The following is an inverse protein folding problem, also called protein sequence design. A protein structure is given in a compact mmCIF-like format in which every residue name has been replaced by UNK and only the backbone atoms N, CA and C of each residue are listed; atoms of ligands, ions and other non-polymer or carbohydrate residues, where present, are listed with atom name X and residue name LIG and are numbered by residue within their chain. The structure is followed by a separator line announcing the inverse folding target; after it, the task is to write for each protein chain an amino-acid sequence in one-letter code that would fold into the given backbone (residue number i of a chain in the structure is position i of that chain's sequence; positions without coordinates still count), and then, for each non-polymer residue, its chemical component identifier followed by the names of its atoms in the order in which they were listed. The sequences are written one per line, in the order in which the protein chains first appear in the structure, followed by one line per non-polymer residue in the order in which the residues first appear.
data_IF_855170492454
#
_entry.id   IF_855170492454
#
_cell.length_a   1.000
_cell.length_b   1.000
_cell.length_c   1.000
_cell.angle_alpha   90.00
_cell.angle_beta   90.00
_cell.angle_gamma   90.00
#
_symmetry.space_group_name_H-M   'P 1'
#
loop_
_entity.id
_entity.type
_entity.pdbx_description
1 polymer ?
#
# COMPACT_ATOMS: atom_id res chain seq x y z
N UNK A 1 16.20 -1.80 -0.88
CA UNK A 1 14.91 -0.82 -1.32
C UNK A 1 13.99 -1.45 -2.03
N UNK A 2 12.53 -1.70 -1.41
CA UNK A 2 11.85 -2.29 -2.67
C UNK A 2 10.36 -1.69 -2.83
N UNK A 3 9.72 -1.56 -4.04
CA UNK A 3 8.86 -1.35 -4.72
C UNK A 3 7.32 -2.36 -5.24
N UNK A 4 6.59 -1.80 -5.20
CA UNK A 4 5.25 -2.63 -5.35
C UNK A 4 4.27 -1.96 -6.26
N UNK A 5 3.48 -2.86 -6.93
CA UNK A 5 2.64 -1.98 -8.06
C UNK A 5 0.97 -3.06 -7.80
N UNK A 6 -0.19 -2.32 -7.85
CA UNK A 6 -1.62 -3.17 -7.92
C UNK A 6 -2.34 -2.08 -8.71
N UNK A 7 -3.11 -2.42 -9.74
CA UNK A 7 -4.17 -1.94 -10.13
C UNK A 7 -5.50 -2.88 -9.47
N UNK A 8 -6.66 -1.78 -8.90
CA UNK A 8 -7.63 -2.05 -8.22
C UNK A 8 -8.54 -0.91 -8.66
N UNK A 9 -10.47 -1.24 -8.06
CA UNK A 9 -11.16 -0.27 -8.37
C UNK A 9 -11.09 0.26 -7.23
N UNK A 10 -10.57 -0.17 -6.25
CA UNK A 10 -10.82 0.80 -4.72
C UNK A 10 -10.49 2.29 -5.11
N UNK A 11 -11.01 3.24 -4.19
CA UNK A 11 -10.58 4.72 -4.69
C UNK A 11 -9.54 4.82 -3.77
N UNK A 12 -8.63 6.02 -4.55
CA UNK A 12 -7.69 6.61 -3.88
C UNK A 12 -7.79 6.88 -1.79
N UNK A 13 -8.80 7.16 -1.90
CA UNK A 13 -8.80 7.47 -0.82
C UNK A 13 -9.39 6.12 0.53
N UNK A 14 -9.38 5.13 -0.37
CA UNK A 14 -10.18 4.00 0.57
C UNK A 14 -8.60 3.16 0.62
N UNK A 15 -8.12 3.30 -0.25
CA UNK A 15 -6.55 2.77 -0.34
C UNK A 15 -5.73 3.61 0.70
N UNK A 16 -5.51 4.56 0.57
CA UNK A 16 -4.86 5.28 1.61
C UNK A 16 -4.88 4.80 3.20
N UNK A 17 -6.27 4.74 3.28
CA UNK A 17 -6.79 4.59 4.55
C UNK A 17 -6.71 3.16 4.99
N UNK A 18 -6.70 1.85 4.16
CA UNK A 18 -6.97 0.54 3.91
C UNK A 18 -5.00 0.92 4.67
N UNK A 19 -4.42 1.44 4.26
CA UNK A 19 -2.62 1.24 4.13
C UNK A 19 -2.65 1.65 5.66
N UNK A 20 -3.03 2.87 5.78
CA UNK A 20 -2.80 3.26 7.39
C UNK A 20 -3.40 2.24 8.19
N UNK A 21 -4.71 1.45 8.24
CA UNK A 21 -5.06 0.76 9.05
C UNK A 21 -4.28 -0.50 9.29
N UNK A 22 -4.23 -0.93 7.91
CA UNK A 22 -3.83 -2.38 8.13
C UNK A 22 -2.52 -2.35 8.73
N UNK A 23 -1.87 -1.55 7.67
CA UNK A 23 0.13 -1.05 8.25
C UNK A 23 0.08 -1.02 10.03
N UNK A 24 -0.71 -0.14 9.97
CA UNK A 24 -0.22 0.47 11.87
C UNK A 24 -0.83 -0.59 12.85
N UNK A 25 -1.69 -1.73 12.73
CA UNK A 25 -1.93 -2.86 13.05
C UNK A 25 -1.25 -4.03 13.25
N UNK A 26 -0.53 -3.70 12.26
CA UNK A 26 0.94 -5.20 12.42
C UNK A 26 1.94 -4.46 12.71
N UNK A 27 1.98 -3.63 12.20
CA UNK A 27 3.79 -3.01 13.07
C UNK A 27 3.70 -1.79 13.83
N UNK A 28 4.72 -1.52 14.14
CA UNK A 28 4.90 -0.03 15.09
C UNK A 28 5.27 1.01 14.57
N UNK A 29 4.56 1.41 13.76
CA UNK A 29 4.56 2.89 12.80
C UNK A 29 4.03 3.34 12.68
N UNK A 30 4.19 4.89 12.14
CA UNK A 30 2.94 6.32 12.29
C UNK A 30 3.15 6.48 11.08
N UNK A 31 1.86 7.31 11.08
CA UNK A 31 2.20 8.21 9.47
C UNK A 31 2.58 9.37 10.30
N UNK A 32 3.79 10.01 8.95
CA UNK A 32 4.58 10.79 8.83
C UNK A 32 4.29 11.99 8.48
N UNK A 33 3.13 11.90 7.10
CA UNK A 33 2.94 12.59 6.14
C UNK A 33 2.07 12.28 5.28
N UNK A 34 1.35 13.06 4.53
CA UNK A 34 0.16 12.75 4.08
C UNK A 34 0.06 13.87 2.95
N UNK A 35 -0.40 13.21 1.77
CA UNK A 35 -1.55 14.49 1.31
C UNK A 35 -2.59 13.25 0.08
N UNK A 36 -2.94 14.20 -0.78
CA UNK A 36 -4.44 14.17 -1.20
C UNK A 36 -3.81 12.36 -2.06
N UNK A 37 -2.61 11.93 -2.24
CA UNK A 37 -2.36 10.83 -3.38
C UNK A 37 -1.47 9.95 -2.62
N UNK A 38 -1.16 10.03 -1.47
CA UNK A 38 0.13 9.23 -0.99
C UNK A 38 -0.22 9.66 0.74
N UNK A 39 0.52 8.66 1.65
CA UNK A 39 0.82 8.65 2.88
C UNK A 39 2.53 8.01 2.85
N UNK A 40 2.81 8.51 3.83
CA UNK A 40 3.94 7.99 4.50
C UNK A 40 3.91 7.33 5.94
N UNK A 41 4.85 6.22 6.07
CA UNK A 41 4.29 5.24 7.36
C UNK A 41 6.09 5.32 7.94
N UNK A 42 6.35 5.18 9.18
CA UNK A 42 7.88 5.40 9.38
C UNK A 42 7.79 4.92 10.95
N UNK A 43 8.61 3.69 11.24
CA UNK A 43 9.14 3.75 12.38
C UNK A 43 10.60 2.44 12.38
N UNK A 44 10.08 1.43 13.72
CA UNK A 44 11.30 0.88 14.26
C UNK A 44 11.67 0.05 12.96
N UNK A 45 10.87 -0.45 12.42
CA UNK A 45 11.07 -1.65 11.22
C UNK A 45 11.36 -1.08 9.80
N UNK A 46 11.43 -0.17 9.47
CA UNK A 46 11.57 1.07 8.21
C UNK A 46 10.82 2.11 7.94
N UNK A 47 10.38 2.59 6.99
CA UNK A 47 9.65 3.30 6.00
C UNK A 47 9.03 3.25 4.90
N UNK A 48 7.63 2.74 4.81
CA UNK A 48 7.03 3.07 3.58
C UNK A 48 6.42 4.22 2.84
N UNK A 49 6.07 4.16 1.57
CA UNK A 49 5.45 5.64 0.96
C UNK A 49 4.21 4.69 0.45
N UNK A 50 3.01 4.96 0.50
CA UNK A 50 2.26 4.44 -0.47
C UNK A 50 1.09 5.36 -1.06
N UNK A 51 1.21 5.42 -2.32
CA UNK A 51 0.75 6.49 -3.21
C UNK A 51 0.22 5.86 -4.52
N UNK A 52 -1.29 6.82 -4.62
CA UNK A 52 -2.16 5.94 -5.73
C UNK A 52 -2.71 6.97 -6.55
N UNK A 53 -2.95 6.71 -7.86
CA UNK A 53 -3.49 7.80 -8.98
C UNK A 53 -4.41 7.24 -9.76
N UNK A 54 -5.36 7.97 -10.24
CA UNK A 54 -6.45 7.05 -11.17
C UNK A 54 -5.92 7.23 -12.40
N UNK A 55 -6.27 6.02 -13.26
CA UNK A 55 -5.98 5.52 -14.32
C UNK A 55 -7.23 5.14 -15.08
N UNK A 56 -8.06 5.94 -15.65
CA UNK A 56 -9.06 5.69 -16.61
C UNK A 56 -10.22 5.11 -15.11
N UNK A 57 -10.91 4.64 -15.25
CA UNK A 57 -11.80 3.94 -13.99
C UNK A 57 -10.81 3.00 -13.57
N UNK A 58 -9.72 2.79 -13.49
CA UNK A 58 -9.20 2.05 -12.25
C UNK A 58 -7.84 3.17 -11.41
N UNK A 59 -7.63 2.23 -10.27
CA UNK A 59 -6.60 3.00 -9.56
C UNK A 59 -5.19 2.39 -9.42
N UNK A 60 -4.41 3.16 -9.84
CA UNK A 60 -2.93 2.51 -9.58
C UNK A 60 -2.10 2.02 -8.35
N UNK A 61 -1.91 1.43 -7.77
CA UNK A 61 -1.17 1.68 -6.59
C UNK A 61 -0.35 1.46 -6.56
N UNK A 62 1.12 2.28 -5.64
CA UNK A 62 2.32 2.27 -5.73
C UNK A 62 2.62 2.05 -3.94
N UNK A 63 3.20 1.37 -3.60
CA UNK A 63 4.02 1.03 -2.04
C UNK A 63 5.76 0.86 -2.90
N UNK A 64 6.55 1.84 -1.57
CA UNK A 64 7.83 2.04 -1.86
C UNK A 64 8.64 1.91 -0.56
N UNK A 65 9.37 0.82 -0.17
CA UNK A 65 10.25 0.62 1.32
C UNK A 65 11.71 1.02 1.20
N UNK A 66 12.09 0.93 2.51
CA UNK A 66 13.79 1.41 2.62
C UNK A 66 14.17 0.36 2.99
N UNK A 67 13.40 -1.45 3.19
CA UNK A 67 13.95 -2.64 3.24
C UNK A 67 13.75 -3.04 2.08
N UNK A 68 14.24 -4.38 2.72
CA UNK A 68 14.39 -5.48 1.54
C UNK A 68 13.27 -6.31 1.71
N UNK A 69 12.97 -7.00 0.33
CA UNK A 69 11.38 -7.15 0.45
C UNK A 69 10.93 -8.51 0.80
N UNK A 70 12.20 -9.42 2.05
CA UNK A 70 12.21 -10.11 2.58
C UNK A 70 12.06 -9.77 3.72
N UNK A 71 11.85 -8.36 4.38
CA UNK A 71 11.65 -7.46 5.76
C UNK A 71 10.38 -7.50 6.40
N UNK A 72 10.11 -7.34 7.76
CA UNK A 72 9.02 -7.67 8.29
C UNK A 72 8.38 -6.80 7.58
N UNK A 73 8.59 -5.58 7.76
CA UNK A 73 7.74 -4.25 6.86
C UNK A 73 7.57 -4.75 5.29
N UNK A 74 8.23 -5.03 4.78
CA UNK A 74 7.97 -5.14 3.46
C UNK A 74 6.92 -6.60 2.69
N UNK A 75 6.64 -7.85 4.00
CA UNK A 75 5.83 -8.37 4.20
C UNK A 75 4.47 -7.86 4.25
N UNK A 76 4.23 -7.33 5.43
CA UNK A 76 3.09 -6.21 5.87
C UNK A 76 2.71 -5.70 4.50
N UNK A 77 3.36 -5.67 3.87
CA UNK A 77 3.37 -3.96 2.44
C UNK A 77 2.60 -5.13 1.67
N UNK A 78 3.17 -6.17 1.41
CA UNK A 78 2.53 -7.24 0.59
C UNK A 78 1.28 -7.34 1.12
N UNK A 79 1.18 -8.03 1.83
CA UNK A 79 -0.59 -8.52 2.55
C UNK A 79 -1.27 -7.21 2.12
N UNK A 80 -0.70 -5.82 2.41
CA UNK A 80 -2.16 -4.51 2.16
C UNK A 80 -2.09 -4.60 1.15
N UNK A 81 -1.09 -4.68 -0.16
CA UNK A 81 -1.35 -4.51 -1.43
C UNK A 81 -2.00 -5.97 -1.68
N UNK A 82 -2.10 -6.90 -1.93
CA UNK A 82 -2.73 -8.10 -1.33
C UNK A 82 -4.51 -8.19 -0.97
N UNK A 83 -4.68 -7.04 -0.11
CA UNK A 83 -5.83 -7.00 0.37
C UNK A 83 -6.74 -6.43 -0.33
N UNK A 84 -6.23 -5.37 -1.23
CA UNK A 84 -6.95 -4.60 -2.21
C UNK A 84 -7.85 -5.17 -3.04
N UNK A 85 -9.25 -4.72 -3.23
CA UNK A 85 -10.02 -5.31 -4.05
C UNK A 85 -9.49 -5.32 -5.77
N UNK A 86 -9.95 -6.77 -6.84
CA UNK A 86 -9.30 -6.71 -7.73
C UNK A 86 -10.06 -5.98 -8.97
N UNK A 87 -9.53 -6.06 -9.45
CA UNK A 87 -10.36 -5.27 -11.10
C UNK A 87 -11.42 -5.99 -11.59
N UNK A 88 -12.61 -5.82 -12.48
CA UNK A 88 -13.54 -6.25 -12.92
C UNK A 88 -12.38 -7.15 -14.02
N UNK A 89 -12.52 -8.38 -14.36
CA UNK A 89 -11.44 -9.27 -15.56
C UNK A 89 -10.37 -9.83 -14.51
N UNK A 90 -10.31 -9.23 -13.33
CA UNK A 90 -8.47 -9.24 -12.65
C UNK A 90 -9.47 -10.63 -12.31
N UNK A 91 -8.28 -12.09 -12.36
CA UNK A 91 -8.18 -13.26 -12.01
C UNK A 91 -8.12 -13.57 -10.27
N UNK A 92 -9.16 -13.14 -9.85
CA UNK A 92 -9.12 -13.52 -8.18
C UNK A 92 -8.80 -14.63 -7.53
N UNK A 93 -9.40 -15.70 -8.56
CA UNK A 93 -9.12 -16.98 -8.24
C UNK A 93 -7.90 -17.77 -7.79
N UNK A 94 -7.03 -16.98 -7.89
CA UNK A 94 -5.87 -17.53 -7.76
C UNK A 94 -5.17 -17.33 -6.35
#
# INVERSE_FOLDING_TARGET
MASYERTTAATIKDILRTAESVLTSRLPILKTAEDHHSITLEGGDGKVRVSAHRHGLDTVVHAETDQLRTSRLDLDVQYFMGRLPYQPGDSAER
#
